data_IF_926486180962
#
_entry.id   IF_926486180962
#
_cell.length_a   1.000
_cell.length_b   1.000
_cell.length_c   1.000
_cell.angle_alpha   90.00
_cell.angle_beta   90.00
_cell.angle_gamma   90.00
#
_symmetry.space_group_name_H-M   'P 1'
#
loop_
_entity.id
_entity.type
_entity.pdbx_description
1 polymer ?
#
# COMPACT_ATOMS: atom_id res chain seq x y z
N UNK A 1 22.45 17.62 -25.44
CA UNK A 1 21.43 19.05 -25.23
C UNK A 1 21.20 19.71 -24.24
N UNK A 2 22.08 20.44 -23.67
CA UNK A 2 21.99 21.25 -22.09
C UNK A 2 20.23 21.98 -22.19
N UNK A 3 20.09 21.18 -21.12
CA UNK A 3 18.53 22.02 -20.50
C UNK A 3 18.98 23.13 -20.34
N UNK A 4 18.25 24.20 -20.63
CA UNK A 4 18.21 25.65 -20.57
C UNK A 4 16.55 25.53 -19.54
N UNK A 5 17.05 25.94 -18.56
CA UNK A 5 15.66 26.03 -17.78
C UNK A 5 15.00 27.98 -17.79
N UNK A 6 15.84 28.30 -18.18
CA UNK A 6 15.55 29.88 -18.48
C UNK A 6 14.75 29.73 -20.06
N UNK A 7 15.17 29.17 -20.46
CA UNK A 7 14.42 28.95 -22.35
C UNK A 7 12.86 28.57 -21.61
N UNK A 8 12.98 27.10 -20.71
CA UNK A 8 11.73 26.34 -20.21
C UNK A 8 11.08 27.36 -19.71
N UNK A 9 11.30 28.08 -18.69
CA UNK A 9 10.55 29.09 -18.41
C UNK A 9 9.78 30.41 -18.44
N UNK A 10 10.65 30.97 -19.63
CA UNK A 10 10.14 32.30 -20.40
C UNK A 10 9.97 32.05 -21.62
N UNK A 11 10.23 31.19 -22.60
CA UNK A 11 9.79 31.08 -23.71
C UNK A 11 9.70 30.08 -24.49
N UNK A 12 8.56 30.21 -25.45
CA UNK A 12 8.39 28.68 -26.56
C UNK A 12 6.68 28.36 -26.35
N UNK A 13 6.31 28.04 -27.46
CA UNK A 13 4.74 27.40 -27.92
C UNK A 13 4.44 26.75 -27.00
N UNK A 14 5.01 25.88 -26.07
CA UNK A 14 4.23 25.00 -24.40
C UNK A 14 3.41 25.55 -23.81
N UNK A 15 2.21 25.44 -23.83
CA UNK A 15 1.27 25.53 -23.09
C UNK A 15 1.69 26.47 -21.58
N UNK A 16 1.38 27.23 -20.78
CA UNK A 16 1.45 27.73 -19.54
C UNK A 16 1.72 26.63 -18.52
N UNK A 17 -0.04 26.44 -18.82
CA UNK A 17 -0.15 25.67 -17.77
C UNK A 17 0.47 24.25 -17.38
N UNK A 18 1.25 23.98 -18.23
CA UNK A 18 2.39 22.71 -18.07
C UNK A 18 3.69 23.04 -17.46
N UNK A 19 3.94 24.45 -17.66
CA UNK A 19 4.89 25.12 -16.98
C UNK A 19 4.38 25.28 -15.12
N UNK A 20 3.59 25.49 -14.77
CA UNK A 20 2.76 25.91 -13.62
C UNK A 20 2.46 24.14 -13.18
N UNK A 21 2.20 22.98 -13.61
CA UNK A 21 2.37 21.76 -13.07
C UNK A 21 3.74 21.38 -12.71
N UNK A 22 4.60 21.33 -13.73
CA UNK A 22 6.00 20.90 -13.45
C UNK A 22 6.68 21.94 -12.33
N UNK A 23 6.46 23.29 -11.82
CA UNK A 23 6.68 23.87 -11.02
C UNK A 23 6.65 23.36 -9.80
N UNK A 24 4.95 23.25 -9.86
CA UNK A 24 4.15 22.87 -8.53
C UNK A 24 4.43 21.21 -8.71
N UNK A 25 4.37 20.21 -8.92
CA UNK A 25 5.14 19.06 -9.01
C UNK A 25 6.71 18.49 -8.34
N UNK A 26 7.23 19.74 -9.08
CA UNK A 26 9.04 19.92 -8.23
C UNK A 26 8.84 20.13 -7.01
N UNK A 27 7.85 21.58 -6.90
CA UNK A 27 7.97 21.64 -5.51
C UNK A 27 7.02 21.28 -4.61
N UNK A 28 6.16 19.87 -4.71
CA UNK A 28 5.79 19.26 -4.12
C UNK A 28 6.65 18.11 -3.47
N UNK A 29 7.61 17.75 -4.37
CA UNK A 29 8.45 16.88 -4.79
C UNK A 29 9.47 17.00 -3.78
N UNK A 30 10.27 18.46 -3.21
CA UNK A 30 10.74 18.88 -2.38
C UNK A 30 10.33 19.25 -1.06
N UNK A 31 8.90 19.88 -1.46
CA UNK A 31 8.35 19.95 0.01
C UNK A 31 8.22 18.37 0.65
N UNK A 32 8.07 17.62 0.09
CA UNK A 32 7.77 16.06 0.63
C UNK A 32 9.35 15.75 1.43
N UNK A 33 10.06 15.86 0.52
CA UNK A 33 11.84 15.35 1.17
C UNK A 33 12.17 16.31 1.94
N UNK A 34 11.69 17.31 2.08
CA UNK A 34 12.22 18.27 3.39
C UNK A 34 11.38 18.64 4.80
N UNK A 35 9.41 18.45 5.05
CA UNK A 35 8.81 18.84 5.24
C UNK A 35 7.83 18.12 6.35
N UNK A 36 7.68 16.49 5.27
CA UNK A 36 6.74 15.35 5.74
C UNK A 36 6.74 14.20 5.18
N UNK A 37 7.14 13.13 6.19
CA UNK A 37 6.88 11.67 5.85
C UNK A 37 5.22 11.30 5.21
N UNK A 38 4.15 11.81 6.42
CA UNK A 38 2.74 11.79 6.06
C UNK A 38 2.55 11.88 4.14
N UNK A 39 3.29 13.11 3.56
CA UNK A 39 3.01 12.88 2.04
C UNK A 39 3.03 12.08 1.37
N UNK A 40 4.15 10.86 1.58
CA UNK A 40 4.38 9.63 1.32
C UNK A 40 3.06 8.73 0.79
N UNK A 41 2.06 8.97 1.95
CA UNK A 41 1.02 8.39 2.10
C UNK A 41 -0.68 8.74 1.73
N UNK A 42 -0.64 9.86 0.96
CA UNK A 42 -1.15 10.51 0.14
C UNK A 42 -1.40 10.01 -0.87
N UNK A 43 -2.91 10.66 -1.56
CA UNK A 43 -3.73 10.48 -2.64
C UNK A 43 -2.73 10.95 -3.37
N UNK A 44 -2.33 12.48 -3.54
CA UNK A 44 -1.35 13.32 -3.86
C UNK A 44 0.01 12.31 -4.28
N UNK A 45 0.23 11.65 -3.72
CA UNK A 45 1.79 11.20 -3.80
C UNK A 45 1.35 10.35 -4.88
N UNK A 46 0.53 9.43 -4.82
CA UNK A 46 0.01 7.93 -5.80
C UNK A 46 -0.67 8.35 -6.73
N UNK A 47 -1.76 9.71 -6.96
CA UNK A 47 -2.38 10.06 -7.92
C UNK A 47 -1.60 11.40 -9.28
N UNK A 48 -0.87 12.06 -8.38
CA UNK A 48 -0.55 13.93 -9.14
C UNK A 48 0.62 13.29 -9.45
N UNK A 49 1.74 12.50 -8.62
CA UNK A 49 2.97 12.45 -8.89
C UNK A 49 3.30 11.67 -9.87
N UNK A 50 2.62 10.95 -10.61
CA UNK A 50 2.70 9.79 -11.69
C UNK A 50 2.14 10.27 -13.09
N UNK A 51 1.16 11.34 -12.64
CA UNK A 51 0.64 12.19 -13.67
C UNK A 51 1.38 13.01 -14.38
N UNK A 52 2.17 13.84 -13.46
CA UNK A 52 3.02 15.02 -13.72
C UNK A 52 4.33 14.41 -14.53
N UNK A 53 5.14 13.42 -13.73
CA UNK A 53 5.64 12.74 -14.47
C UNK A 53 5.55 11.78 -15.77
N UNK A 54 4.48 11.70 -16.39
CA UNK A 54 3.99 11.10 -17.48
C UNK A 54 3.07 12.17 -18.18
N UNK A 55 3.47 13.54 -17.79
CA UNK A 55 3.06 14.74 -18.73
C UNK A 55 4.56 15.06 -18.89
N UNK A 56 5.26 14.99 -18.10
CA UNK A 56 6.53 15.56 -18.22
C UNK A 56 7.28 15.01 -19.23
N UNK A 57 7.12 13.80 -19.50
CA UNK A 57 7.99 12.39 -20.03
C UNK A 57 7.38 12.62 -21.28
N UNK A 58 6.19 12.32 -21.48
CA UNK A 58 5.28 12.62 -22.74
C UNK A 58 6.14 14.32 -23.65
N UNK A 59 5.95 15.42 -23.40
CA UNK A 59 6.32 16.68 -23.64
C UNK A 59 7.45 16.89 -23.76
N UNK A 60 8.60 16.17 -23.32
CA UNK A 60 9.96 16.54 -23.44
C UNK A 60 11.31 15.39 -23.91
N UNK A 61 10.47 14.12 -23.89
CA UNK A 61 11.34 13.13 -24.49
C UNK A 61 11.30 13.21 -25.72
N UNK A 62 12.09 13.01 -26.72
CA UNK A 62 12.13 13.29 -28.40
C UNK A 62 10.83 11.89 -28.30
N UNK A 63 10.37 11.84 -29.35
CA UNK A 63 9.47 10.75 -30.64
C UNK A 63 10.06 10.52 -31.12
N UNK A 64 10.87 9.44 -31.25
CA UNK A 64 11.46 8.95 -32.74
C UNK A 64 10.50 8.96 -33.80
N UNK A 65 10.30 9.78 -34.89
CA UNK A 65 9.60 9.26 -36.24
C UNK A 65 9.59 8.17 -36.89
N UNK A 66 7.94 7.67 -37.23
CA UNK A 66 8.02 6.68 -37.87
C UNK A 66 7.71 5.33 -36.54
N UNK A 67 7.37 5.61 -35.19
CA UNK A 67 7.09 4.85 -34.24
C UNK A 67 5.70 4.49 -34.57
N UNK A 68 4.86 3.57 -34.27
CA UNK A 68 3.43 3.36 -34.09
C UNK A 68 3.36 3.93 -32.55
N UNK A 69 2.16 4.38 -32.42
CA UNK A 69 1.47 4.75 -31.21
C UNK A 69 1.44 3.54 -29.99
N UNK A 70 1.30 2.52 -30.18
CA UNK A 70 1.81 1.54 -29.04
C UNK A 70 3.33 1.72 -28.52
N UNK A 71 4.02 1.63 -29.54
CA UNK A 71 5.24 1.69 -28.66
C UNK A 71 6.14 2.82 -28.25
N UNK A 72 5.01 4.00 -28.71
CA UNK A 72 5.50 5.26 -28.12
C UNK A 72 4.73 5.26 -26.73
N UNK A 73 3.47 4.59 -26.59
CA UNK A 73 2.74 4.34 -25.06
C UNK A 73 3.94 3.36 -24.24
N UNK A 74 3.82 2.22 -24.88
CA UNK A 74 5.24 1.33 -24.22
C UNK A 74 5.98 2.00 -23.13
N UNK A 75 6.83 2.74 -24.30
CA UNK A 75 8.84 3.84 -23.88
C UNK A 75 8.39 4.46 -22.71
N UNK A 76 6.88 5.27 -22.65
CA UNK A 76 6.06 5.99 -21.71
C UNK A 76 6.07 5.36 -20.60
N UNK A 77 5.43 4.30 -20.38
CA UNK A 77 5.26 3.64 -19.39
C UNK A 77 6.99 3.23 -18.94
N UNK A 78 7.59 2.56 -20.01
CA UNK A 78 8.89 1.97 -19.33
C UNK A 78 9.72 2.76 -18.49
N UNK A 79 9.54 4.31 -19.06
CA UNK A 79 10.16 5.58 -18.47
C UNK A 79 9.53 5.91 -17.67
N UNK A 80 8.26 6.10 -17.13
CA UNK A 80 7.51 6.15 -15.71
C UNK A 80 7.75 4.89 -14.67
N UNK A 81 7.80 3.70 -15.08
CA UNK A 81 8.26 2.92 -14.12
C UNK A 81 9.92 2.82 -13.67
N UNK A 82 10.96 3.21 -14.68
CA UNK A 82 11.69 3.25 -14.48
C UNK A 82 12.31 4.24 -13.20
N UNK A 83 11.82 5.85 -13.16
CA UNK A 83 11.52 6.76 -12.93
C UNK A 83 10.96 6.32 -11.57
N UNK A 84 9.95 5.78 -11.47
CA UNK A 84 9.07 4.98 -9.86
C UNK A 84 10.31 3.98 -9.20
N UNK A 85 11.05 3.70 -10.06
CA UNK A 85 11.86 2.59 -9.21
C UNK A 85 13.18 3.43 -8.66
N UNK A 86 13.67 4.35 -9.62
CA UNK A 86 14.86 5.03 -9.22
C UNK A 86 14.80 5.96 -8.12
N UNK A 87 13.13 6.33 -8.11
CA UNK A 87 12.80 7.17 -7.01
C UNK A 87 12.85 6.39 -5.82
N UNK A 88 12.02 5.32 -5.87
CA UNK A 88 11.89 4.19 -4.53
C UNK A 88 13.27 3.83 -3.78
N UNK A 89 14.17 3.73 -4.70
CA UNK A 89 15.61 3.36 -4.03
C UNK A 89 16.20 4.73 -3.43
N UNK A 90 15.91 5.90 -4.33
CA UNK A 90 16.78 6.53 -3.49
C UNK A 90 15.60 7.30 -2.19
N UNK A 91 14.55 6.71 -1.78
CA UNK A 91 13.89 7.28 -0.94
C UNK A 91 14.03 6.21 -0.07
N UNK A 92 14.73 5.46 0.17
CA UNK A 92 14.43 3.81 0.82
C UNK A 92 13.69 3.09 0.86
N UNK A 93 12.40 3.52 -0.38
CA UNK A 93 11.32 2.00 -0.12
C UNK A 93 11.28 1.17 -0.34
N UNK A 94 10.11 0.04 0.02
CA UNK A 94 10.71 -1.31 -0.16
C UNK A 94 10.16 -1.72 -1.61
N UNK A 95 10.68 -2.67 -2.10
CA UNK A 95 10.15 -3.66 -3.11
C UNK A 95 8.75 -4.05 -3.28
N UNK A 96 8.43 -3.90 -2.41
CA UNK A 96 6.99 -4.51 -1.65
C UNK A 96 5.86 -3.19 -2.35
N UNK A 97 6.20 -2.04 -1.94
CA UNK A 97 5.67 -0.96 -2.13
C UNK A 97 5.88 -0.53 -3.58
N UNK A 98 6.75 -0.70 -3.66
CA UNK A 98 7.16 -0.37 -5.57
C UNK A 98 5.72 -1.37 -6.48
N UNK A 99 5.58 -2.48 -6.21
CA UNK A 99 4.72 -3.55 -6.62
C UNK A 99 3.15 -2.99 -6.19
N UNK A 100 2.85 -2.87 -5.08
CA UNK A 100 1.62 -2.35 -4.82
C UNK A 100 1.73 -1.15 -5.28
N UNK A 101 2.13 -0.16 -5.92
CA UNK A 101 2.13 1.32 -6.45
C UNK A 101 1.89 1.19 -7.55
N UNK A 102 2.63 0.30 -8.20
CA UNK A 102 3.08 -0.15 -9.98
C UNK A 102 1.27 0.20 -10.36
N UNK A 103 0.50 -0.43 -10.09
CA UNK A 103 -0.77 -0.77 -11.12
C UNK A 103 -1.43 1.10 -11.10
N UNK A 104 -1.77 1.68 -9.89
CA UNK A 104 -1.55 2.66 -10.15
C UNK A 104 -1.17 3.78 -10.33
N UNK A 105 0.37 3.59 -10.47
CA UNK A 105 1.31 5.33 -10.97
C UNK A 105 0.84 4.82 -12.55
N UNK A 106 1.14 3.68 -13.20
CA UNK A 106 0.68 3.24 -14.75
C UNK A 106 -0.23 3.78 -15.11
N UNK A 107 -1.62 3.38 -14.71
CA UNK A 107 -2.82 4.17 -14.38
C UNK A 107 -3.04 6.28 -14.93
N UNK A 108 -2.40 6.07 -13.93
CA UNK A 108 -1.81 8.04 -13.54
C UNK A 108 -1.22 8.37 -15.28
N UNK A 109 -0.24 7.58 -15.23
CA UNK A 109 0.95 7.84 -16.81
C UNK A 109 -0.12 7.75 -17.72
N UNK A 110 -0.65 6.70 -17.85
CA UNK A 110 -1.75 6.51 -18.79
C UNK A 110 -2.62 7.84 -19.11
N UNK A 111 -3.26 8.09 -18.03
CA UNK A 111 -4.39 9.37 -17.88
C UNK A 111 -3.50 10.15 -18.85
N UNK A 112 -2.33 11.07 -18.05
CA UNK A 112 -1.25 11.99 -18.76
C UNK A 112 -1.17 12.07 -20.27
N UNK A 113 -0.86 10.60 -20.67
CA UNK A 113 -0.39 10.30 -21.78
C UNK A 113 -2.13 10.44 -23.25
N UNK A 114 -2.95 10.73 -21.98
CA UNK A 114 -4.23 10.51 -22.73
C UNK A 114 -5.04 12.03 -22.91
N UNK A 115 -4.71 12.76 -22.00
CA UNK A 115 -4.65 14.02 -21.68
C UNK A 115 -4.40 15.36 -22.24
N UNK A 116 -2.70 14.91 -23.00
CA UNK A 116 -1.68 15.50 -23.52
C UNK A 116 -1.93 15.30 -24.97
N UNK A 117 -2.52 16.55 -25.87
CA UNK A 117 -2.58 16.34 -26.99
C UNK A 117 -1.21 15.98 -28.04
N UNK A 118 -1.29 15.58 -28.64
CA UNK A 118 0.03 14.99 -29.57
C UNK A 118 0.13 16.10 -30.94
N UNK A 119 1.49 16.85 -30.45
CA UNK A 119 1.62 17.43 -31.57
C UNK A 119 2.01 17.45 -33.26
N UNK A 120 0.98 16.64 -33.79
CA UNK A 120 1.00 16.34 -35.35
C UNK A 120 0.01 17.60 -36.16
N UNK A 121 -0.60 18.62 -35.20
CA UNK A 121 -1.31 19.21 -36.73
C UNK A 121 -2.06 20.71 -35.52
N UNK A 122 -1.64 21.76 -35.25
CA UNK A 122 -1.87 23.01 -34.68
C UNK A 122 -3.73 23.40 -35.32
N UNK A 123 -4.10 22.59 -36.82
CA UNK A 123 -5.21 22.92 -37.16
C UNK A 123 -6.35 21.89 -37.11
N UNK A 124 -5.89 20.54 -36.58
CA UNK A 124 -6.71 19.69 -35.65
C UNK A 124 -7.17 19.52 -34.72
N UNK A 125 -7.23 20.40 -33.79
CA UNK A 125 -7.56 20.79 -32.44
C UNK A 125 -9.08 20.86 -32.63
N UNK A 126 -9.35 18.94 -31.91
CA UNK A 126 -11.11 18.44 -32.10
C UNK A 126 -11.33 19.10 -30.71
N UNK A 127 -12.72 19.71 -30.31
CA UNK A 127 -13.50 19.65 -29.30
C UNK A 127 -12.82 18.62 -28.17
N UNK A 128 -13.14 17.42 -28.75
CA UNK A 128 -13.02 16.36 -27.30
C UNK A 128 -11.13 16.25 -26.91
N UNK A 129 -10.12 17.05 -28.01
CA UNK A 129 -8.84 17.13 -27.82
C UNK A 129 -8.78 18.33 -25.96
N UNK A 130 -9.17 19.36 -26.34
CA UNK A 130 -10.00 20.29 -25.78
C UNK A 130 -10.41 19.78 -24.13
N UNK A 131 -11.15 19.35 -24.44
CA UNK A 131 -12.05 19.13 -23.02
C UNK A 131 -11.01 17.66 -22.30
N UNK A 132 -10.39 17.03 -23.34
CA UNK A 132 -9.66 16.01 -22.46
C UNK A 132 -8.53 16.58 -21.71
N UNK A 133 -8.16 17.85 -22.31
CA UNK A 133 -6.76 18.11 -21.90
C UNK A 133 -6.93 19.15 -20.75
N UNK A 134 -8.31 19.35 -20.54
CA UNK A 134 -9.11 20.14 -19.40
C UNK A 134 -9.85 19.58 -18.01
N UNK A 135 -10.41 19.09 -19.06
CA UNK A 135 -11.68 17.86 -17.47
C UNK A 135 -10.05 16.54 -16.74
N UNK A 136 -9.17 16.03 -17.58
CA UNK A 136 -8.62 14.90 -16.91
C UNK A 136 -7.55 15.60 -16.10
N UNK A 137 -6.62 16.85 -16.29
CA UNK A 137 -6.09 17.27 -15.11
C UNK A 137 -6.94 17.50 -13.40
N UNK A 138 -7.67 18.22 -13.51
CA UNK A 138 -8.96 18.56 -13.02
C UNK A 138 -9.62 17.42 -11.98
N UNK A 139 -9.81 16.08 -12.87
CA UNK A 139 -10.45 14.87 -12.51
C UNK A 139 -8.91 14.82 -11.59
N UNK A 140 -7.94 14.29 -11.86
CA UNK A 140 -6.53 14.24 -11.33
C UNK A 140 -6.37 15.01 -10.07
N UNK A 141 -6.61 15.72 -10.35
CA UNK A 141 -6.24 17.29 -9.07
C UNK A 141 -7.03 16.89 -7.70
N UNK A 142 -8.59 16.17 -8.43
CA UNK A 142 -9.60 16.05 -6.99
C UNK A 142 -9.20 14.81 -6.53
N UNK A 143 -9.12 13.66 -7.55
CA UNK A 143 -8.42 12.37 -7.00
C UNK A 143 -7.29 12.72 -6.00
N UNK A 144 -6.91 13.66 -5.94
CA UNK A 144 -5.05 13.81 -5.05
C UNK A 144 -5.52 14.73 -4.09
N UNK A 145 -6.39 14.97 -3.56
CA UNK A 145 -6.77 15.60 -2.35
C UNK A 145 -7.16 15.05 -0.92
N UNK A 146 -7.32 13.71 -0.82
CA UNK A 146 -7.50 12.30 -0.41
C UNK A 146 -6.29 12.25 0.81
N UNK A 147 -6.58 12.25 2.02
CA UNK A 147 -5.04 12.18 2.60
C UNK A 147 -4.12 13.31 3.29
N UNK A 148 -5.14 14.73 2.91
CA UNK A 148 -3.92 15.63 2.86
C UNK A 148 -4.11 16.09 4.11
N UNK A 149 -5.30 15.91 4.56
CA UNK A 149 -6.20 16.81 5.61
C UNK A 149 -6.90 15.48 6.56
N UNK A 150 -7.35 15.65 7.51
CA UNK A 150 -8.13 15.05 8.36
C UNK A 150 -9.75 15.18 7.91
N UNK A 151 -10.01 16.16 6.94
CA UNK A 151 -11.10 16.46 6.66
C UNK A 151 -11.05 16.01 5.09
N UNK A 152 -10.44 15.95 4.52
CA UNK A 152 -10.06 14.88 3.01
C UNK A 152 -9.93 13.65 3.16
N UNK A 153 -9.85 12.74 4.35
CA UNK A 153 -9.61 11.34 4.38
C UNK A 153 -11.17 10.82 4.47
N UNK A 154 -10.87 10.02 3.79
CA UNK A 154 -12.14 8.90 4.22
C UNK A 154 -11.49 8.10 5.71
N UNK A 155 -12.92 7.16 6.47
CA UNK A 155 -12.61 6.70 7.59
C UNK A 155 -11.49 5.83 7.08
N UNK A 156 -10.31 5.68 8.23
CA UNK A 156 -9.79 5.30 8.40
C UNK A 156 -9.34 3.92 8.96
N UNK A 157 -10.23 3.76 10.05
CA UNK A 157 -10.80 2.52 10.80
C UNK A 157 -11.07 1.71 10.49
N UNK A 158 -10.64 0.33 10.30
CA UNK A 158 -11.56 -0.69 9.59
C UNK A 158 -11.52 -2.24 10.51
N UNK A 159 -12.46 -2.90 10.29
CA UNK A 159 -12.52 -4.14 11.10
C UNK A 159 -12.69 -5.50 9.95
N UNK A 160 -11.77 -6.10 10.30
CA UNK A 160 -12.01 -7.64 9.40
C UNK A 160 -12.45 -8.70 10.10
N UNK A 161 -13.41 -9.45 9.83
CA UNK A 161 -13.82 -10.17 10.72
C UNK A 161 -13.51 -12.09 9.68
N UNK A 162 -12.89 -12.72 10.39
CA UNK A 162 -13.69 -14.41 9.51
C UNK A 162 -13.59 -15.33 10.98
N UNK A 163 -14.83 -16.06 10.30
CA UNK A 163 -15.22 -16.99 11.00
C UNK A 163 -15.13 -18.36 9.59
N UNK A 164 -14.29 -19.18 10.95
CA UNK A 164 -14.43 -20.69 10.51
C UNK A 164 -14.73 -21.91 12.25
N UNK A 165 -15.28 -22.83 11.74
CA UNK A 165 -15.83 -24.00 12.17
C UNK A 165 -14.99 -24.88 12.47
N UNK A 166 -14.30 -24.79 13.71
CA UNK A 166 -12.88 -26.35 13.87
C UNK A 166 -13.50 -27.45 14.80
N UNK A 167 -12.55 -28.46 14.50
CA UNK A 167 -13.35 -29.69 14.55
C UNK A 167 -12.46 -29.65 16.42
N UNK A 168 -12.75 -29.00 17.23
CA UNK A 168 -11.48 -28.65 18.51
C UNK A 168 -12.69 -27.91 19.64
N UNK A 169 -12.29 -28.77 20.98
CA UNK A 169 -13.16 -27.62 21.73
C UNK A 169 -12.35 -26.62 22.15
N UNK A 170 -13.03 -25.25 22.67
CA UNK A 170 -12.68 -24.30 23.63
C UNK A 170 -11.09 -24.81 24.55
N UNK A 171 -10.80 -25.52 24.88
CA UNK A 171 -9.26 -26.04 25.59
C UNK A 171 -8.91 -26.59 24.44
N UNK A 172 -8.78 -27.16 23.64
CA UNK A 172 -7.54 -27.87 23.01
C UNK A 172 -6.76 -26.03 21.61
N UNK A 173 -8.55 -25.27 21.28
CA UNK A 173 -7.70 -24.01 20.80
C UNK A 173 -7.02 -23.29 21.70
N UNK A 174 -7.20 -22.93 23.27
CA UNK A 174 -6.64 -22.16 23.76
C UNK A 174 -4.82 -22.83 24.23
N UNK A 175 -4.77 -24.29 23.82
CA UNK A 175 -3.79 -24.91 24.34
C UNK A 175 -2.70 -24.54 22.86
N UNK A 176 -3.64 -24.18 21.64
CA UNK A 176 -2.96 -24.09 20.43
C UNK A 176 -2.46 -22.93 20.60
N UNK A 177 -3.00 -21.64 21.33
CA UNK A 177 -2.81 -20.60 21.28
C UNK A 177 -1.61 -20.33 22.07
N UNK A 178 -1.55 -21.29 23.31
CA UNK A 178 -0.47 -20.95 24.37
C UNK A 178 1.12 -21.56 23.81
N UNK A 179 0.85 -22.48 22.83
CA UNK A 179 1.87 -23.50 22.14
C UNK A 179 2.83 -22.17 21.17
N UNK A 180 3.80 -22.28 21.14
CA UNK A 180 5.15 -21.32 20.49
C UNK A 180 4.45 -21.65 19.21
N UNK A 181 4.63 -20.39 18.51
CA UNK A 181 3.84 -19.67 16.80
C UNK A 181 4.54 -20.50 15.58
N UNK A 182 4.60 -21.50 14.89
CA UNK A 182 5.13 -21.99 13.75
C UNK A 182 4.51 -21.66 12.57
N UNK A 183 5.90 -20.37 11.69
CA UNK A 183 4.74 -19.79 10.60
C UNK A 183 5.31 -20.39 8.96
N UNK A 184 5.01 -21.77 9.17
CA UNK A 184 5.99 -22.37 8.17
C UNK A 184 5.21 -22.83 7.39
N UNK A 185 3.67 -22.99 7.56
CA UNK A 185 2.41 -23.19 6.44
C UNK A 185 2.61 -22.57 5.40
N UNK A 186 1.88 -23.00 4.30
CA UNK A 186 2.07 -22.76 3.03
C UNK A 186 1.06 -21.28 2.45
N UNK A 187 1.73 -20.67 2.30
CA UNK A 187 0.79 -19.22 2.06
C UNK A 187 -0.12 -18.90 0.52
N UNK A 188 -1.19 -18.14 0.54
CA UNK A 188 -1.23 -17.79 -0.65
C UNK A 188 0.28 -17.12 -1.27
N UNK A 189 -0.29 -16.59 -3.06
CA UNK A 189 0.91 -15.90 -3.49
C UNK A 189 0.81 -14.41 -2.64
N UNK A 190 -0.55 -14.04 -2.79
CA UNK A 190 -0.59 -12.80 -2.08
C UNK A 190 0.03 -12.45 -0.91
N UNK A 191 0.12 -13.47 -0.03
CA UNK A 191 0.44 -13.49 1.23
C UNK A 191 1.96 -13.53 1.61
N UNK A 192 2.78 -14.17 0.22
CA UNK A 192 4.03 -14.34 0.22
C UNK A 192 5.16 -13.36 0.18
N UNK A 193 4.04 -12.44 -0.39
CA UNK A 193 4.71 -10.62 -0.57
C UNK A 193 5.24 -10.31 0.75
N UNK A 194 4.34 -10.30 2.04
CA UNK A 194 5.23 -9.85 2.77
C UNK A 194 5.85 -10.78 3.89
N UNK A 195 6.71 -10.04 4.85
CA UNK A 195 8.02 -10.91 5.22
C UNK A 195 6.93 -11.53 6.82
N UNK A 196 7.23 -12.61 7.24
CA UNK A 196 6.93 -13.31 8.25
C UNK A 196 7.73 -12.89 9.78
N UNK A 197 7.52 -13.31 10.90
CA UNK A 197 8.25 -12.95 11.92
C UNK A 197 9.29 -14.06 11.63
N UNK A 198 10.44 -13.24 12.05
CA UNK A 198 11.74 -14.34 12.45
C UNK A 198 11.51 -15.06 13.41
N UNK A 199 11.01 -14.56 14.66
CA UNK A 199 11.17 -15.19 15.96
C UNK A 199 9.91 -14.53 16.63
N UNK A 200 9.03 -15.13 17.37
CA UNK A 200 7.98 -14.77 18.03
C UNK A 200 8.53 -15.35 19.49
N UNK A 201 8.14 -14.44 21.10
CA UNK A 201 8.76 -14.53 21.89
C UNK A 201 7.24 -14.60 22.68
N UNK A 202 6.96 -15.47 23.59
CA UNK A 202 5.54 -15.89 24.34
C UNK A 202 6.03 -16.54 26.00
N UNK A 203 5.88 -15.63 26.37
CA UNK A 203 6.26 -16.20 27.33
C UNK A 203 5.40 -17.27 28.30
N UNK A 204 4.58 -16.08 28.38
CA UNK A 204 3.35 -17.36 29.32
C UNK A 204 1.38 -16.98 28.13
N UNK A 205 0.92 -17.52 28.24
CA UNK A 205 -0.29 -17.46 27.70
C UNK A 205 -1.35 -16.36 28.80
N UNK A 206 -1.35 -15.79 29.17
CA UNK A 206 -1.72 -15.64 30.53
C UNK A 206 -2.46 -13.52 30.59
N UNK A 207 -3.15 -13.36 30.79
CA UNK A 207 -3.49 -12.00 30.76
C UNK A 207 -2.64 -11.19 31.52
N UNK A 208 -2.68 -10.07 30.32
CA UNK A 208 -1.46 -9.17 31.13
C UNK A 208 0.49 -9.68 30.68
N UNK A 209 0.04 -10.66 30.09
CA UNK A 209 1.35 -10.74 28.92
C UNK A 209 1.96 -10.12 27.81
N UNK A 210 2.52 -10.06 27.82
CA UNK A 210 3.43 -9.24 26.45
C UNK A 210 3.70 -10.14 25.51
N UNK A 211 3.40 -10.87 24.35
CA UNK A 211 4.09 -11.34 23.06
C UNK A 211 4.89 -10.31 22.17
N UNK A 212 6.12 -10.76 21.77
CA UNK A 212 6.94 -10.19 21.07
C UNK A 212 7.03 -10.96 19.66
N UNK A 213 6.94 -9.84 18.88
CA UNK A 213 7.01 -10.68 17.04
C UNK A 213 8.29 -9.59 16.26
N UNK A 214 9.39 -10.50 16.61
CA UNK A 214 10.71 -9.87 15.43
C UNK A 214 10.29 -10.02 14.15
N UNK A 215 10.77 -9.11 13.35
CA UNK A 215 10.56 -9.09 12.07
C UNK A 215 12.01 -8.45 11.22
N UNK A 216 12.25 -9.21 10.29
CA UNK A 216 13.62 -8.76 9.56
C UNK A 216 13.02 -8.10 8.28
N UNK A 217 12.94 -7.27 7.63
CA UNK A 217 12.45 -6.81 6.07
C UNK A 217 13.60 -6.12 5.31
N UNK A 218 14.03 -6.81 4.25
CA UNK A 218 14.79 -6.59 3.38
C UNK A 218 14.76 -5.72 2.04
N UNK A 219 14.50 -4.93 2.14
CA UNK A 219 13.62 -3.69 1.45
C UNK A 219 14.44 -3.93 -0.18
N UNK A 220 15.35 -4.10 -0.84
CA UNK A 220 15.89 -4.45 -1.65
C UNK A 220 16.62 -5.90 -1.99
N UNK A 221 15.90 -6.68 -1.25
CA UNK A 221 16.57 -8.72 -1.65
C UNK A 221 17.72 -8.72 -0.47
N UNK A 222 19.00 -7.90 -0.51
CA UNK A 222 19.96 -7.81 0.32
C UNK A 222 20.25 -6.65 0.73
N UNK A 223 19.98 -5.72 0.44
CA UNK A 223 20.55 -3.84 0.73
C UNK A 223 19.35 -3.81 2.36
N UNK A 224 19.74 -2.51 2.96
CA UNK A 224 18.49 -1.75 3.39
C UNK A 224 17.58 -2.59 4.37
N UNK A 225 18.56 -3.39 5.19
CA UNK A 225 17.60 -4.40 6.21
C UNK A 225 16.95 -3.27 7.21
N UNK A 226 15.69 -3.87 7.09
CA UNK A 226 15.02 -2.74 8.89
C UNK A 226 14.61 -3.75 9.68
N UNK A 227 14.88 -4.02 10.89
CA UNK A 227 14.51 -4.99 11.73
C UNK A 227 13.42 -4.03 12.74
N UNK A 228 12.28 -4.37 13.02
CA UNK A 228 11.19 -3.89 13.96
C UNK A 228 10.86 -5.10 14.66
N UNK A 229 10.05 -4.33 15.75
CA UNK A 229 8.98 -5.41 16.79
C UNK A 229 7.39 -5.05 16.64
N UNK A 230 6.79 -5.85 17.10
CA UNK A 230 5.34 -5.83 16.98
C UNK A 230 5.15 -6.63 18.89
N UNK A 231 4.70 -5.65 19.71
CA UNK A 231 4.04 -6.07 20.83
C UNK A 231 2.52 -6.32 20.96
N UNK A 232 2.23 -7.71 20.94
CA UNK A 232 1.16 -8.27 20.98
C UNK A 232 0.83 -8.25 22.76
N UNK A 233 -0.06 -7.28 23.72
CA UNK A 233 -0.37 -7.47 24.97
C UNK A 233 -1.43 -8.29 25.31
N UNK A 234 -2.08 -9.04 26.15
CA UNK A 234 -3.31 -9.54 26.43
C UNK A 234 -3.67 -9.47 27.26
N UNK A 235 -4.76 -8.48 26.73
CA UNK A 235 -5.93 -7.70 27.53
C UNK A 235 -7.02 -8.45 27.94
N UNK A 236 -7.56 -9.68 27.91
CA UNK A 236 -8.17 -10.43 28.08
C UNK A 236 -8.05 -11.97 27.86
N UNK A 237 -8.41 -13.11 28.93
CA UNK A 237 -7.81 -14.27 28.57
C UNK A 237 -8.60 -14.99 29.20
N UNK A 238 -9.88 -15.54 28.52
CA UNK A 238 -11.38 -16.40 29.16
C UNK A 238 -11.60 -17.27 28.46
N UNK A 239 -12.27 -18.39 28.84
CA UNK A 239 -12.71 -19.84 28.07
C UNK A 239 -12.85 -19.42 26.90
N UNK A 240 -13.49 -18.37 26.24
CA UNK A 240 -14.52 -18.26 25.62
C UNK A 240 -13.74 -17.18 24.38
N UNK A 241 -13.39 -16.20 25.02
CA UNK A 241 -12.64 -15.10 24.75
C UNK A 241 -11.21 -14.80 24.77
N UNK A 242 -10.48 -14.51 24.28
CA UNK A 242 -9.02 -13.84 24.13
C UNK A 242 -9.21 -12.72 23.14
N UNK A 243 -8.57 -11.70 23.55
CA UNK A 243 -8.32 -10.21 23.61
C UNK A 243 -7.07 -9.79 23.62
N UNK A 244 -6.59 -9.17 22.24
CA UNK A 244 -4.97 -8.62 22.25
C UNK A 244 -5.38 -7.22 21.87
N UNK A 245 -4.17 -6.60 22.30
CA UNK A 245 -3.94 -4.76 21.70
C UNK A 245 -2.45 -4.85 21.41
N UNK A 246 -2.23 -4.19 20.25
CA UNK A 246 -0.58 -3.78 20.08
C UNK A 246 -0.56 -2.73 20.94
N UNK A 247 0.99 -2.49 21.85
CA UNK A 247 1.22 -1.28 22.69
C UNK A 247 2.37 -0.74 21.49
N UNK A 248 3.26 -1.62 20.82
CA UNK A 248 4.41 -1.33 19.86
C UNK A 248 4.33 -2.14 18.76
N UNK A 249 4.77 -0.92 17.95
CA UNK A 249 4.76 -1.56 16.38
C UNK A 249 5.80 -0.65 15.96
N UNK A 250 6.40 -0.92 15.58
CA UNK A 250 8.04 -1.32 14.76
C UNK A 250 8.11 -0.98 13.62
N UNK A 251 7.57 -2.58 13.21
CA UNK A 251 7.50 -2.98 12.20
C UNK A 251 7.93 -2.48 10.72
N UNK A 252 7.77 -2.98 9.99
CA UNK A 252 8.49 -2.34 8.51
C UNK A 252 6.88 -1.75 7.99
N UNK A 253 5.81 -2.79 8.50
CA UNK A 253 4.32 -2.59 8.30
C UNK A 253 3.74 -1.83 8.63
N UNK A 254 3.73 -1.32 9.71
CA UNK A 254 3.15 -0.13 10.78
C UNK A 254 3.32 1.43 10.07
N UNK A 255 4.00 1.43 8.64
CA UNK A 255 3.69 2.90 8.05
C UNK A 255 2.59 2.75 6.87
N UNK A 256 2.39 1.71 6.77
CA UNK A 256 1.04 1.25 6.11
C UNK A 256 0.00 0.94 5.96
N UNK A 257 0.16 0.09 7.48
CA UNK A 257 -1.49 0.05 8.09
C UNK A 257 -0.68 0.09 9.81
N UNK A 258 -1.76 0.17 10.46
CA UNK A 258 -1.95 0.05 11.71
C UNK A 258 -2.51 -0.88 12.40
N UNK A 259 -2.23 -1.90 12.77
CA UNK A 259 -3.11 -3.09 13.88
C UNK A 259 -2.94 -2.52 14.86
N UNK A 260 -4.54 -2.19 15.46
CA UNK A 260 -4.47 -1.92 17.29
C UNK A 260 -4.77 -3.71 18.13
N UNK A 261 -4.99 -4.63 17.45
CA UNK A 261 -5.27 -5.42 18.07
C UNK A 261 -6.38 -6.49 17.43
N UNK A 262 -6.57 -8.01 17.84
CA UNK A 262 -7.22 -8.78 17.62
C UNK A 262 -8.23 -9.26 18.89
N UNK A 263 -9.31 -9.71 18.48
CA UNK A 263 -10.42 -10.66 18.95
C UNK A 263 -10.52 -11.55 18.94
N UNK A 264 -10.16 -12.85 19.66
CA UNK A 264 -10.80 -14.72 19.10
C UNK A 264 -12.13 -14.62 20.41
N UNK A 265 -13.37 -14.90 19.48
CA UNK A 265 -14.18 -15.35 19.94
C UNK A 265 -14.74 -16.77 19.98
N UNK A 266 -14.73 -17.87 21.02
CA UNK A 266 -15.17 -19.34 20.71
C UNK A 266 -16.93 -18.83 20.75
N UNK A 267 -17.63 -20.05 20.16
CA UNK A 267 -18.71 -20.47 21.00
C UNK A 267 -19.03 -21.75 20.47
N UNK A 268 -18.96 -22.70 21.12
CA UNK A 268 -18.97 -24.14 21.17
C UNK A 268 -20.67 -24.63 20.73
N UNK A 269 -20.61 -25.65 19.95
CA UNK A 269 -21.35 -26.06 19.11
C UNK A 269 -22.15 -27.90 20.02
N UNK A 270 -23.23 -27.88 19.49
CA UNK A 270 -23.94 -28.83 20.12
C UNK A 270 -23.02 -30.76 19.66
N UNK A 271 -22.88 -30.19 18.27
CA UNK A 271 -21.80 -31.67 17.83
C UNK A 271 -20.23 -31.85 18.02
N UNK A 272 -19.75 -30.90 19.11
CA UNK A 272 -18.84 -30.81 19.98
C UNK A 272 -17.51 -30.12 18.97
N UNK A 273 -18.08 -29.72 17.78
CA UNK A 273 -17.44 -28.22 17.23
C UNK A 273 -17.07 -26.67 17.41
N UNK A 274 -16.22 -26.29 17.60
CA UNK A 274 -16.27 -24.70 18.26
C UNK A 274 -16.16 -23.69 16.65
N UNK A 275 -17.24 -22.86 16.65
CA UNK A 275 -17.42 -21.89 15.82
C UNK A 275 -16.02 -20.69 16.31
N UNK A 276 -15.26 -20.34 15.75
CA UNK A 276 -14.31 -19.64 16.33
C UNK A 276 -14.19 -18.21 15.16
N UNK A 277 -14.44 -17.14 15.62
CA UNK A 277 -14.53 -16.41 14.87
C UNK A 277 -13.47 -15.02 15.52
N UNK A 278 -12.37 -15.12 14.60
CA UNK A 278 -11.37 -14.07 14.53
C UNK A 278 -11.42 -12.63 14.24
N UNK A 279 -11.65 -11.50 15.14
CA UNK A 279 -11.53 -10.46 14.75
C UNK A 279 -10.31 -9.66 14.35
N UNK A 280 -9.71 -8.57 13.62
CA UNK A 280 -8.41 -7.76 13.41
C UNK A 280 -9.09 -6.52 13.05
N UNK A 281 -8.77 -5.29 14.33
CA UNK A 281 -9.13 -4.07 13.85
C UNK A 281 -7.37 -3.35 13.89
N UNK A 282 -7.51 -2.62 12.52
CA UNK A 282 -6.72 -1.46 12.33
C UNK A 282 -6.87 -0.40 11.79
N UNK A 283 -6.35 0.48 11.76
CA UNK A 283 -5.95 1.67 11.16
C UNK A 283 -5.62 1.78 9.64
N UNK A 284 -5.95 2.15 8.62
CA UNK A 284 -5.48 2.22 7.55
C UNK A 284 -4.85 3.40 7.29
N UNK A 285 -3.25 3.29 6.52
CA UNK A 285 -2.59 4.57 6.81
C UNK A 285 -2.16 5.35 4.94
N UNK A 286 -3.02 4.22 4.12
CA UNK A 286 -2.58 4.69 2.83
C UNK A 286 -3.64 5.15 2.18
N UNK A 287 -3.73 6.09 0.84
CA UNK A 287 -4.99 6.97 0.17
C UNK A 287 -4.19 6.78 -1.16
N UNK A 288 -5.32 6.54 -2.37
CA UNK A 288 -6.27 6.65 -2.03
C UNK A 288 -6.99 5.50 -1.39
N UNK A 289 -8.14 5.05 -0.59
CA UNK A 289 -8.99 4.56 -0.15
C UNK A 289 -9.33 3.49 -1.15
N UNK A 290 -10.41 4.40 -2.05
CA UNK A 290 -10.78 2.84 -3.11
C UNK A 290 -9.62 2.31 -3.89
N UNK A 291 -8.72 2.39 -3.62
CA UNK A 291 -7.10 1.37 -4.14
C UNK A 291 -6.42 0.81 -2.93
N UNK A 292 -5.61 1.50 -2.27
CA UNK A 292 -5.79 0.97 -1.04
C UNK A 292 -6.16 0.04 -0.09
N UNK A 293 -7.29 0.16 -0.05
CA UNK A 293 -8.59 -0.62 1.17
C UNK A 293 -8.71 -1.50 0.47
N UNK A 294 -9.09 -2.13 -0.82
CA UNK A 294 -9.60 -3.68 -1.03
C UNK A 294 -8.50 -4.24 -0.92
N UNK A 295 -7.03 -4.00 -1.45
CA UNK A 295 -6.06 -4.45 -1.00
C UNK A 295 -5.19 -5.12 0.71
N UNK A 296 -5.79 -3.82 1.40
CA UNK A 296 -5.51 -4.27 2.73
C UNK A 296 -6.19 -5.09 3.33
N UNK A 297 -7.78 -4.64 3.09
CA UNK A 297 -8.89 -5.99 3.31
C UNK A 297 -8.52 -7.26 3.24
N UNK A 298 -8.00 -7.65 1.74
CA UNK A 298 -7.55 -8.73 1.47
C UNK A 298 -6.46 -9.42 2.35
N UNK A 299 -5.36 -8.72 2.17
CA UNK A 299 -4.49 -8.55 3.21
C UNK A 299 -4.81 -9.05 4.74
N UNK A 300 -5.41 -8.30 5.36
CA UNK A 300 -5.95 -8.74 6.88
C UNK A 300 -6.74 -10.23 6.64
N UNK A 301 -7.51 -9.87 5.31
CA UNK A 301 -8.65 -10.98 5.61
C UNK A 301 -7.55 -12.81 5.34
N UNK A 302 -6.90 -12.47 4.49
CA UNK A 302 -5.92 -13.80 4.05
C UNK A 302 -5.36 -14.59 4.98
N UNK A 303 -4.03 -13.02 5.83
CA UNK A 303 -4.33 -13.16 7.53
C UNK A 303 -4.94 -13.99 8.72
N UNK A 304 -6.06 -13.28 8.18
CA UNK A 304 -7.01 -14.12 9.24
C UNK A 304 -7.76 -15.61 9.23
N UNK A 305 -7.42 -16.24 7.58
CA UNK A 305 -7.58 -17.03 6.84
C UNK A 305 -6.79 -18.14 7.79
N UNK A 306 -5.57 -17.43 7.26
CA UNK A 306 -4.16 -18.38 7.60
C UNK A 306 -4.20 -18.47 9.17
N UNK A 307 -4.38 -17.54 10.29
CA UNK A 307 -4.16 -17.93 11.32
C UNK A 307 -5.22 -18.85 11.94
N UNK A 308 -6.32 -18.79 11.68
CA UNK A 308 -7.62 -19.55 11.59
C UNK A 308 -7.17 -20.94 11.55
N UNK A 309 -6.88 -21.32 9.96
CA UNK A 309 -6.22 -22.70 9.80
C UNK A 309 -5.20 -23.02 9.91
N UNK A 310 -4.12 -22.26 10.42
CA UNK A 310 -2.69 -23.06 10.70
C UNK A 310 -2.16 -22.86 11.79
N UNK A 311 -2.75 -22.13 12.94
CA UNK A 311 -2.39 -21.62 14.29
C UNK A 311 -3.39 -21.79 14.77
N UNK A 312 -4.69 -21.21 15.13
CA UNK A 312 -6.08 -21.49 16.16
C UNK A 312 -6.77 -23.05 15.70
N UNK A 313 -6.61 -23.79 14.34
CA UNK A 313 -7.12 -24.73 14.58
C UNK A 313 -6.34 -25.90 13.89
N UNK A 314 -4.75 -25.52 14.64
CA UNK A 314 -3.93 -26.71 14.08
C UNK A 314 -4.09 -27.62 15.11
N UNK A 315 -4.69 -29.39 14.04
CA UNK A 315 -4.62 -30.14 15.01
C UNK A 315 -3.71 -31.24 15.31
N UNK A 316 -3.43 -31.27 16.96
CA UNK A 316 -2.42 -31.85 17.36
C UNK A 316 -2.38 -33.33 16.53
N UNK A 317 -1.30 -33.46 15.70
CA UNK A 317 -1.05 -34.90 15.03
C UNK A 317 -1.01 -36.05 16.04
N UNK A 318 -1.31 -37.09 16.30
CA UNK A 318 -1.64 -37.94 16.96
C UNK A 318 -0.06 -38.61 17.49
#
# INVERSE_FOLDING_TARGET
MKFDLKTFLTGGPKPIWIRYMFILGVATMITRLVLDSRFATTSFFYCLVPYLIGVILYVFVPQPKGWSRTKRIGRHLLATLIVMLASSAILFEGFICVIMAAPIYILFALLAIFATPHKADPDRFKKSDVFRASFVPLAVMIASVEGLTDTTSFPREEVITRTQTLNLTPEEIHENLARPVHLDAKRSAFLSIFPLPERIEAPNFAQGATHKAFFTYRRWGFTNVHKGETHLHMKTVQPLLVETKVTKDTSYFSHYLKVHGTKIKMTPQADGTTQVSLTIRYRRTLDPAWYFGPMQRRAIGESADYLLTHIIGKTSAP
#
